data_IF_493841862642
#
_entry.id   IF_493841862642
#
_cell.length_a   1.000
_cell.length_b   1.000
_cell.length_c   1.000
_cell.angle_alpha   90.00
_cell.angle_beta   90.00
_cell.angle_gamma   90.00
#
_symmetry.space_group_name_H-M   'P 1'
#
loop_
_entity.id
_entity.type
_entity.pdbx_description
1 polymer ?
#
# COMPACT_ATOMS: atom_id res chain seq x y z
N UNK A 1 2.83 20.01 -28.50
CA UNK A 1 1.86 19.27 -27.43
C UNK A 1 2.80 18.23 -27.25
N UNK A 2 2.83 18.39 -25.77
CA UNK A 2 3.40 17.20 -24.59
C UNK A 2 2.51 16.17 -23.91
N UNK A 3 2.24 15.37 -24.39
CA UNK A 3 1.42 14.46 -23.29
C UNK A 3 0.46 13.20 -23.87
N UNK A 4 0.99 12.84 -25.43
CA UNK A 4 -0.23 11.85 -25.99
C UNK A 4 -0.18 10.63 -26.15
N UNK A 5 1.44 10.58 -25.60
CA UNK A 5 2.38 8.42 -25.37
C UNK A 5 3.24 8.39 -23.99
N UNK A 6 2.52 9.40 -23.01
CA UNK A 6 3.00 8.75 -21.60
C UNK A 6 2.56 7.72 -21.27
N UNK A 7 3.48 6.70 -21.17
CA UNK A 7 3.45 5.78 -20.26
C UNK A 7 3.55 5.70 -18.91
N UNK A 8 1.86 5.45 -18.73
CA UNK A 8 2.11 5.18 -16.81
C UNK A 8 2.46 4.01 -16.38
N UNK A 9 2.93 4.01 -15.39
CA UNK A 9 3.74 3.05 -14.68
C UNK A 9 3.08 2.76 -13.29
N UNK A 10 3.13 1.75 -13.00
CA UNK A 10 2.38 1.81 -11.58
C UNK A 10 3.09 0.24 -10.52
N UNK A 11 3.92 0.19 -9.31
CA UNK A 11 4.34 -0.70 -9.10
C UNK A 11 3.15 -0.94 -7.34
N UNK A 12 2.93 -2.21 -7.85
CA UNK A 12 2.08 -2.64 -6.83
C UNK A 12 3.09 -3.65 -5.78
N UNK A 13 3.04 -3.39 -4.53
CA UNK A 13 4.16 -4.67 -3.27
C UNK A 13 3.21 -5.22 -2.55
N UNK A 14 3.22 -6.10 -2.23
CA UNK A 14 2.70 -7.11 -1.06
C UNK A 14 4.29 -7.21 -0.01
N UNK A 15 3.43 -7.41 1.11
CA UNK A 15 4.87 -7.77 2.33
C UNK A 15 3.85 -8.43 3.35
N UNK A 16 4.79 -9.78 3.00
CA UNK A 16 4.04 -11.03 3.65
C UNK A 16 4.87 -11.48 4.72
N UNK A 17 4.32 -12.41 5.18
CA UNK A 17 5.01 -13.23 6.43
C UNK A 17 5.77 -14.61 5.89
N UNK A 18 7.51 -13.41 5.41
CA UNK A 18 8.65 -14.65 4.58
C UNK A 18 9.01 -14.09 3.29
N UNK A 19 7.99 -13.37 2.65
CA UNK A 19 8.72 -12.78 1.18
C UNK A 19 7.74 -11.59 1.33
N UNK A 20 8.54 -10.73 0.13
CA UNK A 20 7.73 -9.02 -0.44
C UNK A 20 7.74 -9.76 -1.86
N UNK A 21 6.99 -9.48 -2.54
CA UNK A 21 6.44 -9.50 -4.19
C UNK A 21 6.05 -7.91 -4.87
N UNK A 22 6.87 -7.88 -5.86
CA UNK A 22 6.43 -6.80 -6.59
C UNK A 22 5.80 -6.69 -8.01
N UNK A 23 4.29 -6.18 -8.18
CA UNK A 23 4.50 -6.16 -9.96
C UNK A 23 4.42 -5.18 -10.38
N UNK A 24 5.22 -4.38 -11.55
CA UNK A 24 4.82 -3.20 -12.35
C UNK A 24 3.51 -3.70 -13.81
N UNK A 25 3.04 -2.44 -13.80
CA UNK A 25 1.49 -2.54 -14.51
C UNK A 25 2.30 -1.31 -15.58
N UNK A 26 2.32 -1.34 -16.70
CA UNK A 26 2.54 -0.31 -17.51
C UNK A 26 1.42 0.20 -18.06
N UNK A 27 0.68 1.32 -18.29
CA UNK A 27 -0.29 1.52 -19.32
C UNK A 27 0.00 2.67 -20.13
N UNK A 28 -0.62 1.74 -21.53
CA UNK A 28 -0.36 2.66 -22.72
C UNK A 28 -1.78 2.77 -23.25
N UNK A 29 -1.91 3.87 -24.16
CA UNK A 29 -3.35 4.34 -24.69
C UNK A 29 -4.45 3.33 -23.94
N UNK A 30 -4.57 3.13 -22.37
CA UNK A 30 -5.75 2.83 -21.93
C UNK A 30 -5.64 1.58 -22.18
N UNK A 31 -4.50 0.52 -22.62
CA UNK A 31 -3.97 -0.76 -22.29
C UNK A 31 -3.09 -1.46 -21.46
N UNK A 32 -3.60 -2.22 -20.64
CA UNK A 32 -3.26 -2.97 -19.12
C UNK A 32 -1.65 -3.76 -19.98
N UNK A 33 -0.60 -3.47 -19.85
CA UNK A 33 0.32 -4.81 -19.97
C UNK A 33 1.16 -5.11 -18.40
N UNK A 34 1.68 -6.10 -18.26
CA UNK A 34 2.58 -6.83 -17.04
C UNK A 34 4.05 -6.45 -17.86
N UNK A 35 4.57 -5.54 -16.52
CA UNK A 35 5.98 -4.84 -16.35
C UNK A 35 7.10 -6.19 -15.73
N UNK A 36 7.60 -5.47 -15.04
CA UNK A 36 8.46 -6.35 -13.80
C UNK A 36 7.90 -7.03 -12.74
N UNK A 37 7.82 -8.13 -12.42
CA UNK A 37 7.15 -8.58 -11.62
C UNK A 37 8.50 -10.26 -10.80
N UNK A 38 8.41 -9.78 -9.41
CA UNK A 38 9.16 -10.81 -8.34
C UNK A 38 8.51 -10.80 -7.22
N UNK A 39 9.63 -11.91 -6.46
CA UNK A 39 9.82 -12.02 -4.83
C UNK A 39 10.99 -12.16 -4.59
N UNK A 40 11.00 -11.83 -3.58
CA UNK A 40 12.27 -11.80 -2.64
C UNK A 40 11.82 -12.11 -1.11
N UNK A 41 12.86 -13.38 -0.77
CA UNK A 41 12.46 -13.95 0.44
C UNK A 41 12.59 -12.89 1.51
N UNK A 42 11.94 -13.11 2.66
CA UNK A 42 12.29 -12.57 3.49
C UNK A 42 12.86 -13.74 5.41
N UNK A 43 13.92 -12.82 5.94
CA UNK A 43 14.21 -13.85 7.18
C UNK A 43 13.20 -13.95 7.81
N UNK A 44 12.89 -14.87 9.05
CA UNK A 44 12.09 -15.03 9.99
C UNK A 44 11.92 -13.91 11.17
N UNK A 45 10.41 -13.69 11.14
CA UNK A 45 10.22 -12.68 12.30
C UNK A 45 10.78 -11.33 11.90
N UNK A 46 10.79 -10.99 10.83
CA UNK A 46 10.94 -9.75 9.68
C UNK A 46 9.77 -9.53 9.65
N UNK A 47 8.71 -10.19 9.16
CA UNK A 47 7.35 -9.81 9.11
C UNK A 47 6.64 -10.42 9.82
N UNK A 48 5.59 -10.21 11.05
CA UNK A 48 4.61 -11.21 11.70
C UNK A 48 3.29 -10.82 11.66
N UNK A 49 2.30 -11.39 11.28
CA UNK A 49 0.72 -10.87 11.11
C UNK A 49 0.72 -9.64 10.53
N UNK A 50 1.20 -9.38 10.01
CA UNK A 50 1.34 -8.06 8.66
C UNK A 50 1.92 -7.03 9.67
N UNK A 51 2.72 -7.41 10.65
CA UNK A 51 3.54 -6.24 11.24
C UNK A 51 5.00 -6.19 10.87
N UNK A 52 5.89 -4.90 10.57
CA UNK A 52 7.06 -4.83 10.47
C UNK A 52 7.59 -4.87 11.57
N UNK A 53 8.30 -6.18 12.25
CA UNK A 53 9.14 -5.95 13.09
C UNK A 53 10.38 -5.49 12.85
N UNK A 54 11.43 -5.54 11.94
CA UNK A 54 12.88 -5.53 11.72
C UNK A 54 12.25 -4.95 10.18
N UNK A 55 12.21 -3.67 10.17
CA UNK A 55 12.86 -2.96 9.35
C UNK A 55 13.49 -2.10 8.48
N UNK A 56 14.57 -2.49 9.14
CA UNK A 56 15.99 -2.56 8.10
C UNK A 56 16.28 -4.02 7.13
N UNK A 57 15.49 -4.74 7.96
CA UNK A 57 15.68 -6.18 6.65
C UNK A 57 14.76 -6.05 5.82
N UNK A 58 13.34 -5.83 6.17
CA UNK A 58 12.61 -5.53 4.82
C UNK A 58 13.05 -4.16 4.21
N UNK A 59 13.72 -2.97 4.63
CA UNK A 59 14.69 -2.47 3.72
C UNK A 59 15.34 -3.15 2.58
N UNK A 60 16.17 -3.80 3.32
CA UNK A 60 17.30 -4.41 2.32
C UNK A 60 16.64 -5.23 1.19
N UNK A 61 15.42 -6.18 1.49
CA UNK A 61 14.58 -6.86 0.88
C UNK A 61 14.11 -6.11 0.04
N UNK A 62 13.55 -5.16 -0.25
CA UNK A 62 12.56 -3.78 -1.06
C UNK A 62 13.84 -3.46 -2.22
N UNK A 63 15.04 -3.53 -1.12
CA UNK A 63 16.01 -2.58 -2.27
C UNK A 63 16.36 -3.85 -3.11
N UNK A 64 16.64 -5.19 -2.56
CA UNK A 64 16.94 -6.02 -3.15
C UNK A 64 16.04 -6.41 -4.35
N UNK A 65 14.76 -6.68 -4.41
CA UNK A 65 13.90 -6.48 -5.11
C UNK A 65 13.87 -5.90 -6.16
N UNK A 66 14.16 -4.14 -5.78
CA UNK A 66 13.74 -3.63 -6.58
C UNK A 66 15.28 -3.65 -7.76
N UNK A 67 16.26 -4.00 -7.14
CA UNK A 67 17.76 -3.92 -7.98
C UNK A 67 17.04 -5.45 -9.23
N UNK A 68 16.64 -6.55 -8.60
CA UNK A 68 16.79 -7.95 -9.19
C UNK A 68 15.77 -7.98 -10.48
N UNK A 69 14.32 -7.06 -10.13
CA UNK A 69 13.29 -7.21 -11.39
C UNK A 69 13.41 -5.47 -12.15
N UNK A 70 14.54 -4.71 -11.41
CA UNK A 70 14.65 -3.75 -12.16
C UNK A 70 12.94 -2.77 -12.17
N UNK A 71 12.86 -2.61 -11.04
CA UNK A 71 11.46 -1.53 -10.70
C UNK A 71 12.09 -0.29 -10.82
N UNK A 72 11.10 0.36 -12.05
CA UNK A 72 12.16 1.80 -12.16
C UNK A 72 11.39 2.80 -10.98
N UNK A 73 9.65 2.67 -11.13
CA UNK A 73 9.44 3.50 -9.99
C UNK A 73 9.11 3.22 -8.72
N UNK A 74 9.61 4.23 -7.79
CA UNK A 74 9.31 4.38 -6.67
C UNK A 74 8.53 4.64 -5.61
N UNK A 75 7.61 5.19 -6.40
CA UNK A 75 5.88 5.34 -5.48
C UNK A 75 5.23 4.00 -5.72
N UNK A 76 5.15 3.70 -4.83
CA UNK A 76 4.41 2.29 -4.52
C UNK A 76 2.81 2.42 -4.22
N UNK A 77 1.95 1.14 -4.33
CA UNK A 77 0.82 0.73 -4.06
C UNK A 77 0.96 -0.20 -3.15
N UNK A 78 0.56 -0.72 -1.85
CA UNK A 78 0.37 -1.64 -1.60
C UNK A 78 -0.80 -1.74 -0.54
N UNK A 79 -0.94 -2.71 0.41
CA UNK A 79 -2.24 -3.37 0.94
C UNK A 79 -1.79 -3.20 2.35
N UNK A 80 -2.67 -2.73 3.58
CA UNK A 80 -2.03 -3.16 4.88
C UNK A 80 -2.64 -4.09 5.40
N UNK A 81 -2.38 -4.66 6.47
CA UNK A 81 -2.86 -6.03 6.73
C UNK A 81 -4.20 -5.86 7.43
N UNK A 82 -5.20 -7.13 7.24
CA UNK A 82 -6.34 -6.83 7.95
C UNK A 82 -6.16 -6.95 9.52
N UNK A 83 -5.19 -7.45 9.96
CA UNK A 83 -5.31 -7.48 11.36
C UNK A 83 -5.13 -6.32 12.15
N UNK A 84 -4.43 -5.55 11.48
CA UNK A 84 -4.33 -3.85 12.17
C UNK A 84 -5.65 -2.91 11.79
N UNK A 85 -6.45 -3.67 10.73
CA UNK A 85 -7.08 -2.42 10.36
C UNK A 85 -8.71 -2.80 10.86
N UNK A 86 -9.86 -2.13 11.32
CA UNK A 86 -11.05 -2.28 11.89
C UNK A 86 -11.77 -1.65 10.70
N UNK A 87 -12.69 -1.93 10.21
CA UNK A 87 -13.68 -1.33 9.31
C UNK A 87 -15.41 -1.53 9.98
N UNK A 88 -16.23 -0.23 9.94
CA UNK A 88 -17.19 -0.11 10.07
C UNK A 88 -17.62 0.81 9.54
N UNK A 89 -18.99 0.34 9.12
CA UNK A 89 -20.08 1.57 8.48
C UNK A 89 -20.59 2.34 9.27
N UNK A 90 -20.25 3.84 9.22
CA UNK A 90 -21.28 4.87 10.21
C UNK A 90 -21.79 5.48 9.63
N UNK A 91 -22.75 6.48 9.63
CA UNK A 91 -23.74 7.57 9.01
C UNK A 91 -23.48 8.84 9.79
N UNK A 92 -22.95 9.67 9.30
CA UNK A 92 -22.76 11.25 9.65
C UNK A 92 -23.80 12.15 9.13
N UNK A 93 -23.84 12.93 9.85
CA UNK A 93 -24.71 14.59 9.46
C UNK A 93 -24.25 14.88 8.19
N UNK A 94 -25.05 15.13 7.14
CA UNK A 94 -24.64 16.00 6.60
C UNK A 94 -24.39 17.23 6.42
N UNK A 95 -22.94 17.43 6.30
CA UNK A 95 -22.26 18.65 6.47
C UNK A 95 -21.34 19.19 5.17
N UNK A 96 -20.60 20.50 4.97
CA UNK A 96 -20.21 20.94 3.97
C UNK A 96 -18.52 20.25 4.38
N UNK A 97 -18.03 19.72 2.53
CA UNK A 97 -16.96 18.89 2.43
C UNK A 97 -15.51 19.27 3.64
N UNK A 98 -15.61 20.72 3.72
CA UNK A 98 -14.49 20.85 4.32
C UNK A 98 -14.43 21.01 6.13
N UNK A 99 -15.68 20.52 6.17
CA UNK A 99 -15.76 20.28 7.99
C UNK A 99 -16.25 18.64 7.88
N UNK A 100 -15.83 17.72 7.05
CA UNK A 100 -16.63 16.63 7.09
C UNK A 100 -15.43 15.32 7.90
N UNK A 101 -14.23 15.92 7.60
CA UNK A 101 -12.79 15.76 8.58
C UNK A 101 -13.12 15.11 10.14
N UNK A 102 -13.24 16.77 10.21
CA UNK A 102 -13.78 17.20 12.08
C UNK A 102 -14.80 15.89 12.48
N UNK A 103 -16.22 15.95 11.75
CA UNK A 103 -16.81 15.55 12.32
C UNK A 103 -16.72 13.74 12.42
N UNK A 104 -15.93 13.91 11.29
CA UNK A 104 -15.57 12.14 11.62
C UNK A 104 -14.82 11.49 12.59
N UNK A 105 -13.59 12.77 12.77
CA UNK A 105 -12.77 12.30 14.05
C UNK A 105 -13.51 12.51 15.21
N UNK A 106 -14.16 13.40 15.47
CA UNK A 106 -15.32 13.54 16.39
C UNK A 106 -16.10 12.64 17.05
N UNK A 107 -16.35 12.09 16.18
CA UNK A 107 -17.80 11.07 16.00
C UNK A 107 -17.44 9.40 15.56
N UNK A 108 -15.92 9.35 14.64
CA UNK A 108 -15.40 8.32 15.35
C UNK A 108 -15.27 7.58 16.50
N UNK A 109 -15.22 8.08 17.64
CA UNK A 109 -14.57 7.41 19.48
C UNK A 109 -15.99 6.19 19.21
N UNK A 110 -17.53 6.71 19.08
CA UNK A 110 -18.60 6.28 19.46
C UNK A 110 -18.89 5.27 18.54
N UNK A 111 -18.33 4.98 17.16
CA UNK A 111 -18.37 4.00 16.38
C UNK A 111 -17.28 3.18 16.62
N UNK A 112 -16.48 2.90 17.40
CA UNK A 112 -15.31 2.17 17.68
C UNK A 112 -15.13 1.31 18.75
N UNK A 113 -14.91 0.18 19.08
CA UNK A 113 -14.70 -0.73 20.70
C UNK A 113 -13.47 -0.75 21.03
N UNK A 114 -12.83 0.18 20.81
CA UNK A 114 -11.27 1.01 21.32
C UNK A 114 -10.89 2.31 21.25
N UNK A 115 -10.17 3.09 21.39
CA UNK A 115 -10.00 4.58 21.90
C UNK A 115 -9.08 4.49 20.35
N UNK A 116 -9.42 5.90 19.73
CA UNK A 116 -8.41 6.48 18.42
C UNK A 116 -7.37 6.61 19.85
N UNK A 117 -5.98 6.71 18.71
CA UNK A 117 -4.64 6.95 19.07
C UNK A 117 -4.51 8.23 18.96
#
# INVERSE_FOLDING_TARGET
>A
MPGLFATKTMVGVEIDDGEIRGVELEKHQGRLSLGSWGSYPLPDNAVKEGVILQPEKVGGALEELWRQEGFKQREIITGVSNQGVLVRFASFPQVPPEKLDGVIRFQAQDHLPVPLP
#
